data_IF_866297780651
#
_entry.id   IF_866297780651
#
_cell.length_a   1.000
_cell.length_b   1.000
_cell.length_c   1.000
_cell.angle_alpha   90.00
_cell.angle_beta   90.00
_cell.angle_gamma   90.00
#
_symmetry.space_group_name_H-M   'P 1'
#
loop_
_entity.id
_entity.type
_entity.pdbx_description
1 polymer ?
#
# COMPACT_ATOMS: atom_id res chain seq x y z
N UNK A 1 -27.24 15.27 -14.93
CA UNK A 1 -26.04 15.64 -15.68
C UNK A 1 -25.28 16.22 -14.61
N UNK A 2 -25.31 16.51 -13.29
CA UNK A 2 -24.37 16.78 -12.44
C UNK A 2 -23.71 15.85 -11.85
N UNK A 3 -24.43 14.14 -11.69
CA UNK A 3 -24.02 13.20 -11.14
C UNK A 3 -23.25 12.32 -11.91
N UNK A 4 -22.96 12.25 -13.13
CA UNK A 4 -22.08 11.74 -14.64
C UNK A 4 -20.44 13.17 -14.44
N UNK A 5 -21.05 13.99 -14.02
CA UNK A 5 -19.73 14.86 -14.20
C UNK A 5 -18.78 14.74 -12.57
N UNK A 6 -19.22 14.84 -11.19
CA UNK A 6 -19.08 14.64 -9.91
C UNK A 6 -17.83 13.03 -10.11
N UNK A 7 -18.78 11.75 -10.63
CA UNK A 7 -18.20 10.56 -11.09
C UNK A 7 -16.86 10.42 -11.61
N UNK A 8 -17.22 11.34 -12.49
CA UNK A 8 -15.75 11.18 -13.54
C UNK A 8 -14.59 12.48 -13.16
N UNK A 9 -14.75 13.28 -12.43
CA UNK A 9 -13.81 14.27 -11.32
C UNK A 9 -13.13 13.12 -10.62
N UNK A 10 -13.97 12.45 -9.93
CA UNK A 10 -13.44 11.66 -8.67
C UNK A 10 -12.57 10.80 -9.29
N UNK A 11 -12.99 10.52 -10.28
CA UNK A 11 -12.07 8.84 -10.85
C UNK A 11 -10.98 9.75 -11.41
N UNK A 12 -10.24 10.90 -12.01
CA UNK A 12 -9.85 11.61 -12.27
C UNK A 12 -8.91 11.94 -11.34
N UNK A 13 -9.05 12.62 -9.74
CA UNK A 13 -8.65 12.82 -8.75
C UNK A 13 -7.93 11.52 -8.36
N UNK A 14 -8.47 10.31 -8.28
CA UNK A 14 -8.21 8.90 -7.91
C UNK A 14 -6.59 8.74 -8.51
N UNK A 15 -6.71 8.86 -10.13
CA UNK A 15 -6.05 8.00 -11.01
C UNK A 15 -4.50 9.15 -10.92
N UNK A 16 -4.88 10.80 -10.71
CA UNK A 16 -3.67 11.48 -10.34
C UNK A 16 -3.13 11.77 -9.28
N UNK A 17 -4.03 11.50 -8.26
CA UNK A 17 -3.11 11.86 -6.57
C UNK A 17 -2.41 10.72 -6.14
N UNK A 18 -1.64 9.67 -7.27
CA UNK A 18 -0.27 9.17 -6.65
C UNK A 18 0.89 9.84 -7.57
N UNK A 19 0.60 10.57 -8.88
CA UNK A 19 1.62 10.92 -9.47
C UNK A 19 2.30 12.30 -9.18
N UNK A 20 1.36 13.12 -8.24
CA UNK A 20 1.25 14.45 -7.79
C UNK A 20 2.25 14.47 -6.48
N UNK A 21 2.08 13.06 -5.47
CA UNK A 21 2.59 13.22 -4.45
C UNK A 21 4.21 12.69 -4.89
N UNK A 22 4.59 12.00 -5.94
CA UNK A 22 5.85 11.78 -6.59
C UNK A 22 6.71 13.22 -7.09
N UNK A 23 5.84 14.11 -6.91
CA UNK A 23 6.16 15.68 -7.81
C UNK A 23 6.81 16.73 -6.84
N UNK A 24 6.56 16.87 -5.63
CA UNK A 24 6.77 17.50 -4.41
C UNK A 24 8.75 17.25 -3.75
N UNK A 25 9.48 16.99 -4.59
CA UNK A 25 11.04 16.75 -4.20
C UNK A 25 11.76 17.58 -5.45
N UNK A 26 10.95 18.82 -5.62
CA UNK A 26 11.95 19.83 -6.66
C UNK A 26 11.70 21.00 -5.68
N UNK A 27 12.86 21.50 -4.77
CA UNK A 27 13.38 21.99 -4.23
C UNK A 27 14.29 22.21 -2.63
N UNK A 28 15.48 22.04 -3.28
CA UNK A 28 16.17 21.91 -2.61
C UNK A 28 17.92 22.45 -3.23
N UNK A 29 18.37 23.47 -3.37
CA UNK A 29 19.54 24.13 -3.87
C UNK A 29 20.56 24.62 -2.69
N UNK A 30 21.53 24.13 -3.04
CA UNK A 30 23.07 24.42 -2.55
C UNK A 30 23.60 23.45 -1.61
N UNK A 31 24.74 23.26 -2.06
CA UNK A 31 25.76 22.53 -1.52
C UNK A 31 26.83 23.64 -0.93
N UNK A 32 27.87 24.20 0.32
CA UNK A 32 28.54 24.32 0.49
C UNK A 32 29.74 23.82 0.89
N UNK A 33 31.39 23.51 0.10
CA UNK A 33 32.14 22.93 0.37
C UNK A 33 32.75 22.43 1.65
N UNK A 34 33.46 20.97 1.49
CA UNK A 34 34.66 20.65 2.32
C UNK A 34 34.87 21.13 3.81
N UNK A 35 35.57 20.29 4.13
CA UNK A 35 36.63 20.35 5.53
C UNK A 35 36.01 19.65 6.63
N UNK A 36 36.32 18.36 7.89
CA UNK A 36 37.93 17.78 7.61
C UNK A 36 38.39 16.59 7.98
N UNK A 37 39.27 15.58 7.55
CA UNK A 37 40.14 14.63 7.46
C UNK A 37 39.71 13.49 8.38
N UNK A 38 39.62 12.34 7.91
CA UNK A 38 40.62 11.39 8.40
C UNK A 38 42.24 11.60 8.36
N UNK A 39 42.77 11.11 9.18
CA UNK A 39 44.62 11.30 9.06
C UNK A 39 44.61 9.89 9.36
N UNK A 40 45.43 8.87 8.34
CA UNK A 40 45.60 7.89 8.12
C UNK A 40 46.19 7.49 6.91
N UNK A 41 47.52 6.80 6.39
CA UNK A 41 47.56 6.88 4.98
C UNK A 41 48.03 5.58 4.65
N UNK A 42 47.64 5.40 3.22
CA UNK A 42 48.51 4.45 2.24
C UNK A 42 47.97 4.41 0.70
N UNK A 43 48.41 5.12 -0.24
CA UNK A 43 48.61 5.03 -1.45
C UNK A 43 47.04 5.52 -2.63
N UNK A 44 47.24 6.18 -3.34
CA UNK A 44 46.46 7.03 -4.22
C UNK A 44 46.65 5.30 -5.68
N UNK A 45 45.01 5.21 -5.72
CA UNK A 45 44.78 4.51 -6.93
C UNK A 45 43.33 5.05 -8.10
N UNK A 46 44.11 5.49 -9.09
CA UNK A 46 42.96 6.86 -9.44
C UNK A 46 41.97 5.84 -10.35
N UNK A 47 41.09 5.25 -9.77
CA UNK A 47 39.63 5.21 -10.51
C UNK A 47 38.86 5.73 -9.90
N UNK A 48 38.74 7.18 -10.91
CA UNK A 48 37.28 8.03 -10.89
C UNK A 48 36.25 6.82 -11.69
N UNK A 49 35.79 6.05 -11.00
CA UNK A 49 34.65 5.41 -11.43
C UNK A 49 33.70 5.66 -9.93
N UNK A 50 32.83 6.61 -10.59
CA UNK A 50 31.20 6.90 -9.76
C UNK A 50 30.76 5.16 -9.69
N UNK A 51 30.64 4.51 -8.45
CA UNK A 51 29.96 3.66 -8.44
C UNK A 51 28.30 4.00 -8.40
N UNK A 52 28.31 3.89 -9.94
CA UNK A 52 26.96 4.57 -10.41
C UNK A 52 26.11 2.84 -9.85
N UNK A 53 25.92 2.57 -8.55
CA UNK A 53 25.13 1.89 -7.84
C UNK A 53 23.85 2.21 -8.43
N UNK A 54 22.96 1.39 -9.26
CA UNK A 54 21.81 1.30 -9.85
C UNK A 54 20.83 1.00 -8.45
N UNK A 55 20.49 2.07 -8.47
CA UNK A 55 19.42 2.06 -6.98
C UNK A 55 18.19 1.30 -7.83
N UNK A 56 17.39 -0.26 -7.85
CA UNK A 56 16.58 -0.75 -8.49
C UNK A 56 15.40 0.06 -8.40
N UNK A 57 14.77 0.27 -8.94
CA UNK A 57 13.47 1.25 -9.38
C UNK A 57 12.30 0.09 -8.88
N UNK A 58 12.77 -0.62 -8.79
CA UNK A 58 11.67 -1.48 -8.26
C UNK A 58 11.69 -2.49 -6.76
N UNK A 59 12.62 -2.02 -6.00
CA UNK A 59 13.56 -2.34 -4.54
C UNK A 59 14.46 -3.42 -4.12
N UNK A 60 14.25 -3.66 -3.14
CA UNK A 60 15.77 -4.55 -2.64
C UNK A 60 15.89 -5.82 -3.33
N UNK A 61 15.03 -6.98 -4.21
CA UNK A 61 14.66 -7.92 -4.55
C UNK A 61 15.01 -8.31 -5.81
N UNK A 62 16.21 -8.83 -6.12
CA UNK A 62 16.68 -9.53 -7.10
C UNK A 62 16.29 -10.44 -7.93
N UNK A 63 15.14 -10.96 -7.47
CA UNK A 63 14.64 -12.68 -7.71
C UNK A 63 12.83 -11.85 -8.13
N UNK A 64 12.29 -12.61 -9.39
CA UNK A 64 11.12 -12.38 -9.50
C UNK A 64 9.72 -13.13 -8.34
N UNK A 65 10.63 -14.10 -7.41
CA UNK A 65 9.79 -13.98 -6.28
C UNK A 65 9.89 -13.13 -5.42
N UNK A 66 10.99 -12.00 -5.11
CA UNK A 66 10.40 -10.89 -4.37
C UNK A 66 9.66 -10.15 -5.11
N UNK A 67 9.53 -9.85 -6.19
CA UNK A 67 8.12 -8.94 -6.88
C UNK A 67 7.11 -9.56 -6.75
N UNK A 68 6.64 -10.80 -6.53
CA UNK A 68 5.45 -11.42 -6.41
C UNK A 68 5.26 -11.02 -4.99
N UNK A 69 5.82 -11.38 -3.88
CA UNK A 69 5.50 -10.73 -2.71
C UNK A 69 5.38 -9.30 -2.29
N UNK A 70 6.22 -8.29 -2.92
CA UNK A 70 5.62 -7.46 -2.91
C UNK A 70 4.06 -6.64 -3.32
N UNK A 71 4.15 -7.23 -4.52
CA UNK A 71 3.02 -7.00 -5.04
C UNK A 71 1.79 -7.26 -4.47
N UNK A 72 2.03 -8.91 -3.78
CA UNK A 72 0.92 -9.60 -3.03
C UNK A 72 0.77 -8.67 -1.48
N UNK A 73 1.69 -8.17 -1.05
CA UNK A 73 1.58 -7.46 0.31
C UNK A 73 1.01 -5.93 -0.18
N UNK A 74 1.29 -5.41 -0.86
CA UNK A 74 0.68 -3.86 -1.46
C UNK A 74 -0.96 -4.54 -1.84
N UNK A 75 -1.24 -5.89 -2.54
CA UNK A 75 -2.28 -5.40 -2.72
C UNK A 75 -3.34 -6.24 -1.31
N UNK A 76 -3.02 -6.93 -0.35
CA UNK A 76 -2.77 -7.31 0.76
C UNK A 76 -3.41 -6.50 1.69
N UNK A 77 -2.21 -5.37 1.82
CA UNK A 77 -2.50 -4.26 2.92
C UNK A 77 -3.41 -2.85 2.28
N UNK A 78 -2.89 -2.65 1.21
CA UNK A 78 -3.84 -1.53 0.43
C UNK A 78 -5.24 -1.67 -0.39
N UNK A 79 -5.14 -2.53 -0.81
CA UNK A 79 -6.48 -2.87 -1.51
C UNK A 79 -8.04 -3.84 -0.66
N UNK A 80 -7.28 -4.63 -0.19
CA UNK A 80 -8.30 -5.43 0.75
C UNK A 80 -9.39 -4.53 1.36
N UNK A 81 -8.12 -3.74 2.66
CA UNK A 81 -9.00 -2.86 3.36
C UNK A 81 -10.22 -2.16 2.31
N UNK A 82 -9.38 -1.37 1.30
CA UNK A 82 -10.19 -0.26 0.54
C UNK A 82 -11.06 -0.94 0.38
N UNK A 83 -11.47 -2.03 -0.61
CA UNK A 83 -12.83 -2.88 -1.38
C UNK A 83 -13.47 -3.06 -0.06
N UNK A 84 -13.31 -3.52 0.98
CA UNK A 84 -14.37 -3.49 2.06
C UNK A 84 -15.28 -2.73 2.41
N UNK A 85 -14.89 -1.33 2.35
CA UNK A 85 -15.09 -0.08 2.69
C UNK A 85 -16.06 0.17 1.74
N UNK A 86 -15.89 0.24 0.58
CA UNK A 86 -16.54 0.35 -0.76
C UNK A 86 -17.62 -0.51 -0.66
N UNK A 87 -17.62 -1.65 -0.65
CA UNK A 87 -18.60 -2.50 -0.54
C UNK A 87 -19.25 -2.21 0.88
N UNK A 88 -19.19 -2.19 1.74
CA UNK A 88 -20.31 -1.51 3.28
C UNK A 88 -20.74 -0.31 2.52
N UNK A 89 -20.06 0.55 1.92
CA UNK A 89 -21.55 1.75 1.47
C UNK A 89 -21.73 1.73 0.30
N UNK A 90 -21.30 0.54 -0.24
CA UNK A 90 -22.73 -0.07 -1.34
C UNK A 90 -23.86 -0.88 -0.57
N UNK A 91 -23.24 -1.46 0.23
CA UNK A 91 -24.60 -1.91 0.96
C UNK A 91 -25.57 -0.78 1.72
N UNK A 92 -24.68 -0.27 2.61
CA UNK A 92 -25.47 0.69 3.67
C UNK A 92 -26.59 1.74 2.35
N UNK A 93 -25.89 2.27 1.31
CA UNK A 93 -27.04 3.06 0.40
C UNK A 93 -28.36 1.59 -0.12
N UNK A 94 -28.09 0.66 -0.22
CA UNK A 94 -28.70 -0.33 -0.83
C UNK A 94 -29.97 -0.24 0.42
N UNK A 95 -29.63 -0.62 1.97
CA UNK A 95 -30.71 -0.47 3.14
C UNK A 95 -31.21 0.73 2.74
N UNK A 96 -30.93 2.04 2.38
CA UNK A 96 -31.42 3.30 2.37
C UNK A 96 -32.45 3.17 1.78
N UNK A 97 -32.07 2.78 0.71
CA UNK A 97 -32.87 2.69 -0.68
C UNK A 97 -34.37 1.64 -0.41
N UNK A 98 -33.95 0.58 -0.03
CA UNK A 98 -34.83 -0.15 0.02
C UNK A 98 -36.08 -0.05 1.34
N UNK A 99 -36.79 1.09 1.46
CA UNK A 99 -37.70 1.58 2.76
C UNK A 99 -39.22 1.25 2.34
N UNK A 100 -39.27 0.03 2.15
CA UNK A 100 -40.56 -0.79 2.29
C UNK A 100 -40.75 -2.04 1.37
N UNK A 101 -39.39 -1.85 0.48
CA UNK A 101 -39.28 -3.18 -0.88
C UNK A 101 -38.94 -4.49 0.16
N UNK A 102 -39.83 -5.33 -0.04
CA UNK A 102 -39.09 -6.91 0.90
C UNK A 102 -38.25 -7.39 -0.24
N UNK A 103 -38.31 -7.13 -1.24
CA UNK A 103 -37.42 -7.91 -2.12
C UNK A 103 -36.10 -7.18 -1.84
N UNK A 104 -35.79 -6.16 -2.09
CA UNK A 104 -34.58 -5.27 -1.81
C UNK A 104 -34.42 -5.45 -0.32
N UNK A 105 -34.97 -5.16 0.44
CA UNK A 105 -34.48 -5.60 1.93
C UNK A 105 -34.08 -6.96 2.37
N UNK A 106 -34.01 -8.10 1.59
CA UNK A 106 -33.96 -9.04 1.80
C UNK A 106 -32.39 -9.40 0.84
N UNK A 107 -31.83 -8.50 -0.43
CA UNK A 107 -30.73 -8.45 -1.06
C UNK A 107 -29.98 -7.68 -0.27
N UNK A 108 -29.94 -6.66 0.32
CA UNK A 108 -29.25 -5.87 1.30
C UNK A 108 -28.80 -6.55 2.14
N UNK A 109 -29.77 -7.62 3.18
CA UNK A 109 -29.20 -8.16 3.85
C UNK A 109 -28.05 -9.09 3.30
N UNK A 110 -28.20 -9.93 2.33
CA UNK A 110 -27.61 -10.72 2.11
C UNK A 110 -26.12 -10.27 1.53
N UNK A 111 -26.26 -9.01 1.12
CA UNK A 111 -25.08 -8.51 0.90
C UNK A 111 -24.57 -7.72 2.09
N UNK A 112 -24.85 -7.58 3.23
CA UNK A 112 -24.55 -6.84 4.45
C UNK A 112 -23.40 -8.27 4.64
N UNK A 113 -24.26 -9.55 4.70
CA UNK A 113 -23.87 -10.85 5.62
C UNK A 113 -22.47 -11.28 4.69
N UNK A 114 -22.16 -11.01 3.68
CA UNK A 114 -21.58 -11.01 2.18
C UNK A 114 -19.69 -9.99 2.74
N UNK A 115 -20.84 -9.29 2.75
CA UNK A 115 -19.58 -8.47 3.06
C UNK A 115 -18.99 -8.36 4.46
N UNK A 116 -19.65 -8.38 5.57
CA UNK A 116 -18.97 -8.80 6.82
C UNK A 116 -17.99 -10.26 6.98
N UNK A 117 -18.58 -11.45 5.99
CA UNK A 117 -17.79 -12.72 6.26
C UNK A 117 -16.35 -12.06 5.35
N UNK A 118 -16.64 -11.57 3.81
CA UNK A 118 -15.05 -10.76 3.48
C UNK A 118 -14.54 -9.94 4.28
N UNK A 119 -15.11 -8.95 5.14
CA UNK A 119 -14.47 -8.23 6.38
C UNK A 119 -13.70 -9.18 7.02
N UNK A 120 -14.33 -10.13 7.29
CA UNK A 120 -14.05 -11.14 8.77
C UNK A 120 -12.70 -11.64 8.15
N UNK A 121 -12.53 -12.44 6.91
CA UNK A 121 -11.53 -13.37 6.32
C UNK A 121 -10.16 -12.53 6.14
N UNK A 122 -10.30 -11.17 6.14
CA UNK A 122 -9.23 -9.81 5.69
C UNK A 122 -8.91 -10.05 7.68
N UNK A 123 -9.71 -9.49 8.25
CA UNK A 123 -8.84 -9.60 9.36
C UNK A 123 -8.61 -10.35 10.27
N UNK A 124 -9.13 -11.81 10.07
CA UNK A 124 -8.69 -13.07 10.49
C UNK A 124 -7.40 -13.31 9.93
N UNK A 125 -7.28 -13.19 8.46
CA UNK A 125 -5.69 -13.16 8.23
C UNK A 125 -4.76 -12.96 8.83
N UNK A 126 -4.72 -11.46 8.53
CA UNK A 126 -3.84 -10.66 9.36
C UNK A 126 -3.47 -10.80 10.71
N UNK A 127 -4.24 -11.29 11.35
CA UNK A 127 -4.48 -12.08 13.26
C UNK A 127 -3.90 -13.13 13.60
N UNK A 128 -3.86 -13.88 12.60
CA UNK A 128 -3.13 -15.02 12.29
C UNK A 128 -2.23 -15.40 12.05
N UNK A 129 -1.69 -14.65 10.99
CA UNK A 129 -0.41 -14.35 10.31
C UNK A 129 0.78 -13.81 11.86
N UNK A 130 0.06 -12.96 12.55
CA UNK A 130 0.96 -12.00 13.53
C UNK A 130 0.63 -12.60 14.60
N UNK A 131 0.05 -13.77 14.68
CA UNK A 131 0.25 -14.90 15.77
C UNK A 131 1.11 -16.00 15.92
N UNK A 132 1.68 -16.02 14.55
CA UNK A 132 2.71 -16.85 13.68
C UNK A 132 3.70 -16.12 14.12
N UNK A 133 4.18 -14.85 13.45
CA UNK A 133 5.34 -14.38 13.67
C UNK A 133 5.94 -13.71 15.25
N UNK A 134 4.86 -13.65 16.31
CA UNK A 134 5.55 -13.63 17.57
C UNK A 134 5.45 -14.42 18.44
N UNK A 135 4.84 -16.12 17.60
CA UNK A 135 5.63 -17.17 18.29
C UNK A 135 7.19 -17.40 17.42
N UNK A 136 6.97 -17.22 16.14
CA UNK A 136 8.06 -18.14 15.61
C UNK A 136 9.48 -16.93 16.46
N UNK A 137 9.46 -15.61 16.77
CA UNK A 137 10.68 -14.66 17.15
C UNK A 137 10.30 -15.18 18.46
N UNK A 138 9.51 -15.55 19.66
CA UNK A 138 9.71 -15.76 21.11
C UNK A 138 10.49 -17.18 21.12
N UNK A 139 10.43 -18.15 19.83
CA UNK A 139 11.38 -19.45 19.74
C UNK A 139 12.89 -19.29 19.60
N UNK A 140 12.89 -17.76 18.87
CA UNK A 140 14.37 -17.41 18.25
C UNK A 140 14.92 -17.08 19.68
N UNK A 141 14.62 -15.83 19.91
CA UNK A 141 14.98 -15.15 21.15
C UNK A 141 15.20 -16.11 22.24
N UNK A 142 15.28 -17.12 22.38
CA UNK A 142 14.99 -18.12 23.28
C UNK A 142 16.58 -18.73 23.48
N UNK A 143 17.67 -18.33 23.47
CA UNK A 143 19.38 -19.06 22.59
C UNK A 143 20.11 -17.53 22.39
#
# INVERSE_FOLDING_TARGET
>A
MITRLSVVAFLLLFAFAPVTFAATNLMGPTVPAQSTNNMGPTAPSPNAGSEVTLINPLGTGTTINSFVLDILEIITDIVGPVVVIFMLVYVGFLFVVARGDPGKLTAARTALLWTLVGALILLGAQVIAVGIYETVQALRVGN
#
